data_IF_845046133963
#
_entry.id   IF_845046133963
#
_cell.length_a   1.000
_cell.length_b   1.000
_cell.length_c   1.000
_cell.angle_alpha   90.00
_cell.angle_beta   90.00
_cell.angle_gamma   90.00
#
_symmetry.space_group_name_H-M   'P 1'
#
loop_
_entity.id
_entity.type
_entity.pdbx_description
1 polymer ?
#
# COMPACT_ATOMS: atom_id res chain seq x y z
N UNK A 1 10.75 7.23 6.89
CA UNK A 1 9.13 7.31 5.86
C UNK A 1 9.24 8.89 5.66
N UNK A 2 9.32 8.97 4.46
CA UNK A 2 8.60 10.56 4.67
C UNK A 2 7.36 10.80 5.01
N UNK A 3 6.71 12.00 4.99
CA UNK A 3 5.60 12.50 5.90
C UNK A 3 4.17 12.43 4.55
N UNK A 4 3.26 11.65 4.53
CA UNK A 4 2.19 12.00 3.61
C UNK A 4 1.53 12.81 3.42
N UNK A 5 1.20 13.36 1.80
CA UNK A 5 1.17 14.48 1.34
C UNK A 5 -0.54 14.63 2.07
N UNK A 6 -0.84 15.56 3.00
CA UNK A 6 -2.31 15.97 3.12
C UNK A 6 -2.74 17.28 2.39
N UNK A 7 -3.73 16.76 1.67
CA UNK A 7 -4.58 17.83 0.34
C UNK A 7 -5.34 18.78 1.37
N UNK A 8 -6.04 18.40 2.22
CA UNK A 8 -7.06 19.08 3.24
C UNK A 8 -6.59 18.72 4.98
N UNK A 9 -6.30 19.87 5.55
CA UNK A 9 -7.17 19.63 7.09
C UNK A 9 -7.46 20.66 7.64
N UNK A 10 -8.54 20.45 8.08
CA UNK A 10 -9.37 21.51 8.85
C UNK A 10 -9.25 21.07 10.57
N UNK A 11 -10.03 22.27 11.50
CA UNK A 11 -10.79 21.81 12.70
C UNK A 11 -11.98 22.41 12.55
N UNK A 12 -12.75 21.64 12.26
CA UNK A 12 -14.09 22.23 12.41
C UNK A 12 -14.90 22.60 13.73
N UNK A 13 -15.44 23.55 13.54
CA UNK A 13 -15.88 23.95 14.86
C UNK A 13 -17.34 23.20 14.64
N UNK A 14 -18.10 22.42 16.05
CA UNK A 14 -19.34 22.07 15.97
C UNK A 14 -19.49 20.48 16.55
N UNK A 15 -18.66 19.95 16.72
CA UNK A 15 -18.37 18.10 17.46
C UNK A 15 -18.54 18.36 18.54
N UNK A 16 -20.06 19.34 18.75
CA UNK A 16 -19.90 19.33 20.40
C UNK A 16 -18.73 19.91 21.00
N UNK A 17 -18.80 19.12 22.45
CA UNK A 17 -17.72 19.38 23.40
C UNK A 17 -16.10 19.18 23.34
N UNK A 18 -15.95 18.29 22.28
CA UNK A 18 -15.10 18.04 21.54
C UNK A 18 -14.47 18.02 20.05
N UNK A 19 -12.79 18.42 20.21
CA UNK A 19 -11.95 18.80 19.09
C UNK A 19 -12.19 18.11 18.05
N UNK A 20 -12.35 17.92 16.79
CA UNK A 20 -13.01 17.66 15.86
C UNK A 20 -11.42 17.59 14.98
N UNK A 21 -11.10 16.77 14.05
CA UNK A 21 -10.27 17.04 12.85
C UNK A 21 -10.84 16.48 11.62
N UNK A 22 -10.52 17.37 10.51
CA UNK A 22 -10.97 16.72 9.05
C UNK A 22 -10.02 16.49 7.97
N UNK A 23 -9.94 15.61 7.51
CA UNK A 23 -8.12 15.31 6.66
C UNK A 23 -8.23 14.45 5.89
N UNK A 24 -7.84 14.93 4.86
CA UNK A 24 -7.15 14.06 3.10
C UNK A 24 -6.50 13.74 3.20
N UNK A 25 -5.98 12.38 2.97
CA UNK A 25 -4.31 12.54 3.27
C UNK A 25 -4.01 11.40 2.31
N UNK A 26 -3.05 11.57 1.49
CA UNK A 26 -2.25 10.41 0.28
C UNK A 26 -1.87 9.79 0.52
N UNK A 27 -2.14 8.52 1.88
CA UNK A 27 -1.45 7.78 2.21
C UNK A 27 -1.53 6.29 1.75
N UNK A 28 -2.32 6.12 0.98
CA UNK A 28 -2.76 4.49 1.02
C UNK A 28 -2.72 3.32 2.01
N UNK A 29 -3.45 2.16 1.65
CA UNK A 29 -3.42 1.23 2.67
C UNK A 29 -2.33 0.79 3.43
N UNK A 30 -1.58 0.96 4.04
CA UNK A 30 -0.76 0.94 4.80
C UNK A 30 -0.59 -0.84 4.48
N UNK A 31 -0.94 -1.36 5.52
CA UNK A 31 -1.06 -2.79 4.98
C UNK A 31 -1.25 -3.60 3.80
N UNK A 32 -1.45 -3.22 2.93
CA UNK A 32 -1.68 -3.53 1.70
C UNK A 32 -0.11 -3.31 0.82
N UNK A 33 0.54 -2.29 1.52
CA UNK A 33 1.87 -1.69 1.00
C UNK A 33 2.90 -2.45 1.55
N UNK A 34 2.61 -3.27 2.95
CA UNK A 34 3.75 -3.87 3.19
C UNK A 34 3.33 -5.25 2.88
N UNK A 35 2.49 -5.90 2.71
CA UNK A 35 2.45 -7.26 1.83
C UNK A 35 2.83 -7.34 0.74
N UNK A 36 2.47 -6.06 0.11
CA UNK A 36 3.12 -5.87 -1.32
C UNK A 36 4.58 -5.80 -1.09
N UNK A 37 5.15 -5.70 -0.68
CA UNK A 37 6.43 -5.40 -0.07
C UNK A 37 7.12 -6.55 -0.40
N UNK A 38 6.64 -7.28 0.78
CA UNK A 38 6.89 -8.55 1.32
C UNK A 38 6.81 -9.58 -0.03
N UNK A 39 5.79 -9.11 -0.50
CA UNK A 39 5.60 -10.26 -2.31
C UNK A 39 6.65 -9.95 -2.93
N UNK A 40 7.01 -9.00 -3.50
CA UNK A 40 8.33 -8.60 -4.45
C UNK A 40 9.36 -8.89 -3.89
N UNK A 41 9.78 -9.07 -2.85
CA UNK A 41 11.15 -9.57 -1.60
C UNK A 41 10.66 -11.36 -2.10
N UNK A 42 9.63 -11.86 -1.87
CA UNK A 42 9.95 -13.25 -2.09
C UNK A 42 9.95 -13.46 -3.64
N UNK A 43 9.41 -12.56 -4.67
CA UNK A 43 9.27 -13.10 -6.20
C UNK A 43 10.41 -12.63 -6.30
N UNK A 44 11.21 -12.16 -5.93
CA UNK A 44 12.85 -11.87 -6.20
C UNK A 44 13.60 -12.99 -6.44
N UNK A 45 13.59 -13.95 -5.10
CA UNK A 45 14.07 -15.38 -4.83
C UNK A 45 13.44 -16.25 -5.84
N UNK A 46 11.92 -16.53 -5.81
CA UNK A 46 11.84 -17.21 -6.85
C UNK A 46 11.70 -16.69 -8.08
N UNK A 47 12.45 -15.84 -8.69
CA UNK A 47 12.89 -15.52 -9.74
C UNK A 47 14.16 -16.17 -10.05
N UNK A 48 15.19 -15.96 -9.06
CA UNK A 48 16.76 -15.75 -9.04
C UNK A 48 16.65 -17.41 -8.68
N UNK A 49 15.58 -18.61 -8.39
CA UNK A 49 15.38 -19.83 -8.30
C UNK A 49 15.29 -20.10 -9.85
N UNK A 50 14.27 -19.67 -10.67
CA UNK A 50 13.56 -20.10 -11.70
C UNK A 50 14.88 -19.86 -12.85
N UNK A 51 15.67 -18.74 -12.68
CA UNK A 51 16.62 -18.09 -13.70
C UNK A 51 17.99 -19.16 -13.55
N UNK A 52 18.08 -19.54 -12.23
CA UNK A 52 19.18 -21.13 -11.90
C UNK A 52 18.81 -21.93 -12.59
N UNK A 53 17.62 -22.74 -12.25
CA UNK A 53 17.22 -23.37 -12.99
C UNK A 53 16.40 -23.26 -14.30
N UNK A 54 16.92 -22.04 -15.23
CA UNK A 54 16.72 -22.25 -16.60
C UNK A 54 15.11 -21.86 -16.99
N UNK A 55 14.19 -22.02 -15.98
CA UNK A 55 13.07 -22.09 -16.06
C UNK A 55 12.26 -20.40 -16.18
N UNK A 56 12.10 -19.77 -17.34
CA UNK A 56 11.44 -18.48 -17.12
C UNK A 56 9.92 -18.57 -17.66
N UNK A 57 9.74 -18.06 -16.09
CA UNK A 57 8.26 -17.58 -16.15
C UNK A 57 7.57 -15.96 -16.53
N UNK A 58 7.99 -15.18 -17.27
CA UNK A 58 7.41 -13.83 -17.60
C UNK A 58 5.99 -13.47 -16.77
N UNK A 59 5.38 -14.15 -16.10
CA UNK A 59 4.35 -13.76 -15.58
C UNK A 59 4.93 -13.18 -13.96
N UNK A 60 5.61 -13.48 -13.24
CA UNK A 60 6.91 -13.53 -12.24
C UNK A 60 7.33 -12.28 -12.27
N UNK A 61 7.87 -11.51 -13.81
CA UNK A 61 8.40 -10.74 -14.30
C UNK A 61 7.81 -9.91 -14.15
N UNK A 62 6.30 -9.40 -14.28
CA UNK A 62 5.16 -8.29 -14.65
C UNK A 62 5.58 -7.07 -13.77
N UNK A 63 5.34 -7.82 -12.43
CA UNK A 63 5.61 -6.68 -11.29
C UNK A 63 6.53 -5.96 -10.92
N UNK A 64 7.72 -6.25 -11.37
CA UNK A 64 9.33 -5.28 -11.64
C UNK A 64 8.49 -4.75 -12.99
N UNK A 65 8.47 -5.19 -13.79
CA UNK A 65 8.79 -4.04 -14.86
C UNK A 65 7.85 -3.29 -14.42
N UNK A 66 6.50 -3.16 -14.50
CA UNK A 66 5.83 -2.24 -13.95
C UNK A 66 5.74 -0.95 -13.15
N UNK A 67 6.44 -1.72 -12.06
CA UNK A 67 7.37 -1.19 -10.76
C UNK A 67 8.25 0.07 -11.16
N UNK A 68 9.09 -0.69 -11.98
CA UNK A 68 10.29 -0.11 -12.65
C UNK A 68 9.84 1.06 -13.57
N UNK A 69 9.07 0.78 -14.89
CA UNK A 69 8.55 1.35 -15.36
C UNK A 69 7.93 2.97 -15.02
N UNK A 70 7.21 2.55 -13.83
CA UNK A 70 6.41 3.84 -13.08
C UNK A 70 7.04 4.14 -12.46
N UNK A 71 8.36 4.16 -11.61
CA UNK A 71 8.99 4.25 -10.58
C UNK A 71 10.74 5.12 -11.14
N UNK A 72 10.87 4.26 -12.00
CA UNK A 72 12.06 4.94 -12.00
C UNK A 72 12.13 6.39 -13.58
N UNK A 73 11.45 6.87 -13.99
CA UNK A 73 11.82 8.01 -14.51
C UNK A 73 11.75 9.14 -13.24
N UNK A 74 11.29 8.99 -12.36
CA UNK A 74 11.18 9.65 -11.72
C UNK A 74 12.74 10.26 -10.92
N UNK A 75 13.09 9.20 -10.95
CA UNK A 75 14.96 9.58 -11.07
C UNK A 75 15.65 10.41 -12.24
N UNK A 76 15.07 10.77 -13.34
CA UNK A 76 15.35 11.56 -14.05
C UNK A 76 15.09 12.91 -13.21
N UNK A 77 14.25 13.29 -12.78
CA UNK A 77 13.62 14.49 -12.63
C UNK A 77 13.41 14.59 -11.02
N UNK A 78 14.70 14.49 -10.71
CA UNK A 78 14.63 14.94 -9.43
C UNK A 78 14.46 15.96 -8.59
N UNK A 79 14.57 17.16 -9.23
CA UNK A 79 14.27 18.76 -9.24
C UNK A 79 12.71 18.72 -8.65
N UNK A 80 12.13 17.76 -9.62
CA UNK A 80 10.10 18.14 -9.26
C UNK A 80 10.04 17.57 -7.98
N UNK A 81 8.96 18.42 -7.41
CA UNK A 81 8.02 17.60 -6.34
C UNK A 81 7.46 16.18 -6.82
N UNK A 82 7.80 15.58 -5.85
CA UNK A 82 7.28 14.22 -6.29
C UNK A 82 6.46 13.90 -4.89
N UNK A 83 4.90 13.54 -5.47
CA UNK A 83 4.32 13.77 -4.49
C UNK A 83 3.46 11.68 -4.34
N UNK A 84 3.44 11.85 -3.13
CA UNK A 84 3.25 10.40 -2.80
C UNK A 84 1.69 9.64 -3.70
N UNK A 85 0.98 10.75 -4.17
CA UNK A 85 -0.11 9.95 -5.06
C UNK A 85 0.48 8.96 -6.60
N UNK A 86 1.74 9.49 -6.63
CA UNK A 86 2.40 9.08 -8.11
C UNK A 86 2.39 7.73 -8.17
N UNK A 87 2.21 7.01 -6.89
CA UNK A 87 2.65 5.83 -6.31
C UNK A 87 1.08 5.22 -6.94
N UNK A 88 0.11 5.32 -7.64
CA UNK A 88 -0.83 5.00 -7.89
C UNK A 88 -0.34 4.08 -9.19
N UNK A 89 0.31 4.70 -10.05
CA UNK A 89 0.89 4.48 -11.26
C UNK A 89 1.60 2.90 -11.26
N UNK A 90 1.80 2.68 -10.02
CA UNK A 90 2.61 1.09 -10.17
C UNK A 90 2.07 0.29 -8.81
N UNK A 91 0.60 0.92 -8.23
CA UNK A 91 0.15 0.13 -7.08
C UNK A 91 -0.78 -1.08 -8.18
N UNK A 92 -1.22 -1.15 -9.25
CA UNK A 92 -1.77 -2.15 -9.68
C UNK A 92 -0.29 -3.55 -9.70
N UNK A 93 0.55 -3.40 -10.02
CA UNK A 93 2.12 -3.82 -10.34
C UNK A 93 2.31 -4.80 -8.85
N UNK A 94 1.86 -3.85 -7.85
CA UNK A 94 2.21 -4.34 -6.92
C UNK A 94 0.72 -5.51 -5.87
N UNK A 95 -0.25 -4.91 -6.18
CA UNK A 95 -1.54 -6.05 -6.23
C UNK A 95 -1.18 -6.93 -6.89
N UNK A 96 -0.68 -7.27 -8.18
CA UNK A 96 -0.36 -8.13 -9.30
C UNK A 96 0.88 -9.07 -8.02
N UNK A 97 1.92 -8.79 -7.62
CA UNK A 97 3.16 -9.46 -6.77
C UNK A 97 2.32 -10.21 -5.87
N UNK A 98 1.60 -9.62 -5.06
CA UNK A 98 0.38 -10.13 -3.88
C UNK A 98 -0.58 -11.55 -4.76
N UNK A 99 -0.95 -11.08 -5.86
CA UNK A 99 -1.62 -12.06 -6.49
C UNK A 99 -0.82 -13.33 -6.61
N UNK A 100 0.29 -13.00 -7.37
CA UNK A 100 1.33 -14.20 -8.31
C UNK A 100 1.85 -14.87 -6.86
N UNK A 101 1.71 -14.44 -5.14
CA UNK A 101 2.48 -14.75 -4.19
C UNK A 101 1.51 -15.65 -4.12
N UNK A 102 0.14 -15.32 -3.53
CA UNK A 102 -1.37 -16.43 -3.29
C UNK A 102 -1.56 -17.44 -4.01
N UNK A 103 -1.54 -16.86 -5.36
CA UNK A 103 -1.33 -18.26 -6.51
C UNK A 103 -0.09 -19.55 -5.97
N UNK A 104 0.98 -19.19 -5.97
CA UNK A 104 2.23 -19.73 -5.39
C UNK A 104 1.46 -20.56 -4.24
N UNK A 105 1.55 -19.82 -3.29
CA UNK A 105 1.12 -20.67 -2.30
C UNK A 105 0.11 -21.36 -1.95
N UNK A 106 -0.95 -20.95 -3.37
CA UNK A 106 -2.08 -21.85 -3.01
C UNK A 106 -1.66 -23.30 -3.66
N UNK A 107 -0.71 -23.09 -4.75
CA UNK A 107 -0.61 -24.22 -5.44
C UNK A 107 0.72 -25.05 -4.92
N UNK A 108 0.90 -24.79 -4.03
CA UNK A 108 1.79 -25.51 -2.83
C UNK A 108 0.88 -26.26 -1.59
N UNK A 109 -0.05 -25.75 -1.02
CA UNK A 109 -0.65 -25.93 -0.22
C UNK A 109 -1.81 -25.47 0.11
N UNK A 110 -3.04 -25.95 -0.55
CA UNK A 110 -4.65 -25.77 -0.86
C UNK A 110 -4.76 -25.20 0.11
N UNK A 111 -4.55 -25.73 1.38
CA UNK A 111 -4.74 -24.94 2.55
C UNK A 111 -4.72 -23.34 3.47
N UNK A 112 -3.49 -23.17 2.54
CA UNK A 112 -2.97 -21.70 2.36
C UNK A 112 -3.96 -20.60 1.92
N UNK A 113 -5.39 -20.99 1.35
CA UNK A 113 -6.44 -20.34 1.17
C UNK A 113 -7.21 -19.75 2.22
N UNK A 114 -7.01 -20.02 3.53
CA UNK A 114 -7.77 -19.69 4.56
C UNK A 114 -6.76 -18.84 5.11
N UNK A 115 -5.50 -18.47 4.94
CA UNK A 115 -4.26 -17.43 5.15
C UNK A 115 -4.43 -16.52 4.14
N UNK A 116 -4.34 -16.99 2.99
CA UNK A 116 -4.52 -15.88 1.64
C UNK A 116 -6.08 -15.13 1.95
N UNK A 117 -7.06 -15.79 2.65
CA UNK A 117 -8.45 -15.14 2.82
C UNK A 117 -8.36 -14.18 4.07
N UNK A 118 -7.75 -14.70 5.04
CA UNK A 118 -7.40 -13.87 5.91
C UNK A 118 -6.30 -12.71 6.06
N UNK A 119 -5.74 -12.67 5.02
CA UNK A 119 -4.88 -11.59 4.56
C UNK A 119 -5.90 -10.54 4.08
N UNK A 120 -6.59 -11.11 3.00
CA UNK A 120 -7.16 -10.02 1.89
C UNK A 120 -8.19 -9.28 3.30
N UNK A 121 -9.11 -9.84 4.32
CA UNK A 121 -9.86 -9.47 5.18
C UNK A 121 -9.14 -9.00 6.27
N UNK A 122 -7.30 -8.69 6.13
CA UNK A 122 -6.98 -7.90 7.34
C UNK A 122 -6.65 -6.35 6.35
N UNK A 123 -6.31 -6.67 4.56
CA UNK A 123 -6.35 -5.51 4.02
C UNK A 123 -7.66 -4.95 4.08
N UNK A 124 -8.89 -5.73 4.05
CA UNK A 124 -9.96 -5.37 4.07
C UNK A 124 -10.65 -3.97 5.43
N UNK A 125 -10.30 -4.55 6.28
CA UNK A 125 -10.60 -3.90 7.66
C UNK A 125 -9.44 -2.86 7.98
N UNK A 126 -7.84 -2.85 7.09
CA UNK A 126 -7.23 -1.76 7.07
C UNK A 126 -7.45 -0.55 6.64
N UNK A 127 -8.00 -1.25 5.22
CA UNK A 127 -8.93 0.09 4.61
C UNK A 127 -9.89 0.96 4.74
N UNK A 128 -10.80 -0.03 5.81
CA UNK A 128 -12.16 0.61 6.45
C UNK A 128 -11.51 1.32 7.87
N UNK A 129 -10.42 1.40 8.43
CA UNK A 129 -9.93 2.12 9.28
C UNK A 129 -9.70 3.18 8.79
N UNK A 130 -8.51 3.12 8.07
CA UNK A 130 -8.46 4.72 7.39
C UNK A 130 -9.52 5.40 6.49
N UNK A 131 -10.41 4.96 6.11
CA UNK A 131 -11.69 5.11 5.21
C UNK A 131 -11.64 6.79 5.22
N UNK A 132 -12.09 7.12 6.94
CA UNK A 132 -12.06 8.74 7.30
C UNK A 132 -11.21 9.93 6.75
N UNK A 133 -10.01 9.51 6.83
CA UNK A 133 -8.97 9.98 6.18
C UNK A 133 -8.59 9.85 4.86
N UNK A 134 -8.88 8.99 3.95
CA UNK A 134 -9.55 8.79 2.19
C UNK A 134 -10.32 9.99 1.82
N UNK A 135 -11.44 9.87 2.61
CA UNK A 135 -12.38 10.89 2.20
C UNK A 135 -12.82 11.81 2.93
N UNK A 136 -11.99 12.46 4.15
CA UNK A 136 -12.20 13.94 4.23
C UNK A 136 -13.60 13.51 5.42
N UNK A 137 -13.61 12.62 6.34
CA UNK A 137 -14.63 12.58 7.15
C UNK A 137 -13.88 13.40 8.04
N UNK A 138 -15.54 13.92 8.88
CA UNK A 138 -15.02 14.40 10.36
C UNK A 138 -15.24 13.79 11.32
N UNK A 139 -13.97 13.69 12.17
CA UNK A 139 -13.66 12.56 13.34
C UNK A 139 -13.38 13.31 14.55
N UNK A 140 -13.38 12.66 15.57
CA UNK A 140 -12.97 13.38 16.93
C UNK A 140 -11.34 13.33 16.18
N UNK A 141 -10.56 14.38 17.06
CA UNK A 141 -9.34 14.42 16.78
C UNK A 141 -8.59 13.04 17.73
N UNK A 142 -9.16 12.37 18.91
CA UNK A 142 -8.78 11.02 19.41
C UNK A 142 -8.31 10.05 17.83
N UNK A 143 -9.76 10.17 17.40
CA UNK A 143 -9.87 9.16 16.74
C UNK A 143 -9.34 9.43 15.03
N UNK A 144 -8.85 10.47 14.40
CA UNK A 144 -7.57 10.84 13.82
C UNK A 144 -6.93 10.49 14.57
N UNK A 145 -5.63 11.03 15.62
CA UNK A 145 -4.81 10.67 15.76
C UNK A 145 -4.63 9.25 16.17
N UNK A 146 -5.42 8.61 16.31
CA UNK A 146 -5.41 7.01 16.32
C UNK A 146 -4.60 6.71 14.86
N UNK A 147 -5.06 6.70 13.91
CA UNK A 147 -4.80 7.02 12.84
C UNK A 147 -3.21 7.55 12.21
N UNK A 148 -2.81 8.18 13.49
CA UNK A 148 -1.61 8.54 12.97
C UNK A 148 -0.33 7.88 13.29
N UNK A 149 -0.14 6.82 12.77
CA UNK A 149 0.92 5.34 13.17
C UNK A 149 2.15 5.78 13.41
N UNK A 150 3.09 6.80 12.42
CA UNK A 150 4.06 7.66 12.95
C UNK A 150 3.81 8.72 13.56
N UNK A 151 4.82 9.72 14.35
CA UNK A 151 4.96 10.57 14.55
C UNK A 151 5.41 11.61 13.34
N UNK A 152 6.06 11.39 12.42
CA UNK A 152 5.90 11.88 10.84
C UNK A 152 4.71 12.02 10.11
N UNK A 153 3.62 11.51 10.30
CA UNK A 153 2.11 11.80 9.88
C UNK A 153 1.91 12.56 10.40
N UNK A 154 2.27 13.59 11.28
CA UNK A 154 1.49 14.80 12.14
C UNK A 154 2.43 16.15 11.20
#
# INVERSE_FOLDING_TARGET
>A
MGRPTSFYYQSPSGCGSKSCAQEVLALGTPILWWIGAIALLFLIGVNIHNFAMREFEIASLLPFIGIIAGYLPWFFFQKRTVFTFYAIAFQPFIILAIVLLAKLAYEYDARLKFVIAAVVFVIAVNFAYFYPVFTGQITTYNEWFSRMWWNSWI
#
